data_IF_151464636577
#
_entry.id   IF_151464636577
#
_cell.length_a   1.000
_cell.length_b   1.000
_cell.length_c   1.000
_cell.angle_alpha   90.00
_cell.angle_beta   90.00
_cell.angle_gamma   90.00
#
_symmetry.space_group_name_H-M   'P 1'
#
loop_
_entity.id
_entity.type
_entity.pdbx_description
1 polymer ?
#
# COMPACT_ATOMS: atom_id res chain seq x y z
N UNK A 1 -34.49 9.57 -0.11
CA UNK A 1 -33.37 9.45 1.34
C UNK A 1 -32.12 8.75 1.01
N UNK A 2 -31.03 8.87 1.24
CA UNK A 2 -29.88 8.44 1.39
C UNK A 2 -29.54 7.82 2.33
N UNK A 3 -28.94 6.15 2.35
CA UNK A 3 -28.83 5.43 3.34
C UNK A 3 -27.45 5.71 3.90
N UNK A 4 -27.23 6.10 5.45
CA UNK A 4 -26.47 7.28 6.16
C UNK A 4 -25.18 5.64 6.17
N UNK A 5 -25.31 4.29 5.83
CA UNK A 5 -24.02 3.58 5.83
C UNK A 5 -24.00 3.19 3.90
N UNK A 6 -24.74 2.92 3.02
CA UNK A 6 -24.24 2.61 1.71
C UNK A 6 -24.44 3.98 0.51
N UNK A 7 -24.66 4.67 1.35
CA UNK A 7 -24.96 6.45 0.44
C UNK A 7 -25.80 6.53 -0.82
N UNK A 8 -26.08 4.78 -0.79
CA UNK A 8 -27.37 5.08 -1.94
C UNK A 8 -28.57 5.50 -1.49
N UNK A 9 -29.47 5.80 -2.47
CA UNK A 9 -30.58 6.04 -2.70
C UNK A 9 -31.34 5.00 -2.44
N UNK A 10 -32.34 5.01 -0.98
CA UNK A 10 -33.35 4.94 -1.07
C UNK A 10 -34.78 4.48 -1.64
N UNK A 11 -34.87 3.98 -2.65
CA UNK A 11 -36.42 3.83 -3.41
C UNK A 11 -37.65 3.58 -2.31
N UNK A 12 -37.32 2.79 -1.41
CA UNK A 12 -38.73 2.19 -0.46
C UNK A 12 -38.70 2.70 0.95
N UNK A 13 -39.69 3.72 1.13
CA UNK A 13 -39.48 5.05 2.57
C UNK A 13 -40.40 3.97 3.57
N UNK A 14 -40.59 2.69 3.76
CA UNK A 14 -41.58 1.70 4.83
C UNK A 14 -40.18 0.61 4.88
N UNK A 15 -39.35 0.37 4.26
CA UNK A 15 -38.49 -0.56 4.38
C UNK A 15 -37.61 -0.22 5.99
N UNK A 16 -37.46 -1.16 6.94
CA UNK A 16 -36.97 -0.85 8.11
C UNK A 16 -35.31 -1.25 7.92
N UNK A 17 -34.80 -1.79 6.57
CA UNK A 17 -33.45 -2.05 6.73
C UNK A 17 -33.50 -1.48 4.98
N UNK A 18 -32.38 -1.44 5.09
CA UNK A 18 -31.11 -0.87 3.34
C UNK A 18 -31.23 -2.32 2.61
N UNK A 19 -32.59 -2.21 1.54
CA UNK A 19 -31.79 -3.20 0.22
C UNK A 19 -30.58 -3.36 -0.25
N UNK A 20 -29.77 -2.17 -0.09
CA UNK A 20 -28.23 -2.26 -0.88
C UNK A 20 -27.38 -2.94 0.09
N UNK A 21 -27.41 -2.74 1.59
CA UNK A 21 -26.86 -3.27 2.68
C UNK A 21 -26.68 -3.81 3.89
N UNK A 22 -28.84 -4.69 3.40
CA UNK A 22 -29.03 -5.33 4.87
C UNK A 22 -29.26 -4.36 5.95
N UNK A 23 -28.59 -3.30 6.68
CA UNK A 23 -28.09 -3.17 7.49
C UNK A 23 -29.70 -2.36 7.96
N UNK A 24 -30.23 -2.08 9.15
CA UNK A 24 -31.57 -1.85 9.99
C UNK A 24 -30.91 -0.14 9.80
N UNK A 25 -32.34 0.37 9.59
CA UNK A 25 -31.69 2.18 9.91
C UNK A 25 -31.74 2.69 11.11
N UNK A 26 -32.57 1.67 12.53
CA UNK A 26 -32.01 2.10 13.67
C UNK A 26 -30.36 1.69 14.36
N UNK A 27 -29.62 1.13 13.45
CA UNK A 27 -28.82 0.45 14.33
C UNK A 27 -27.85 1.83 13.98
N UNK A 28 -27.49 2.10 15.16
CA UNK A 28 -25.93 3.45 15.17
C UNK A 28 -24.97 2.87 14.12
N UNK A 29 -24.01 3.98 13.60
CA UNK A 29 -23.24 3.40 12.84
C UNK A 29 -22.27 3.01 13.61
N UNK A 30 -21.42 1.66 13.21
CA UNK A 30 -20.76 1.34 13.88
C UNK A 30 -19.80 1.90 13.13
N UNK A 31 -19.29 2.65 13.40
CA UNK A 31 -17.85 3.29 12.56
C UNK A 31 -16.72 2.60 13.14
N UNK A 32 -16.50 1.11 12.78
CA UNK A 32 -15.59 -0.08 13.00
C UNK A 32 -14.22 0.92 12.58
N UNK A 33 -13.59 1.56 13.59
CA UNK A 33 -12.19 2.74 12.90
C UNK A 33 -11.27 1.20 12.21
N UNK A 34 -11.77 0.17 11.70
CA UNK A 34 -10.95 -1.07 10.95
C UNK A 34 -10.50 -0.06 9.44
N UNK A 35 -11.57 0.40 8.71
CA UNK A 35 -11.47 1.03 7.46
C UNK A 35 -10.09 2.37 7.60
N UNK A 36 -10.40 3.22 8.41
CA UNK A 36 -9.71 4.07 8.95
C UNK A 36 -7.91 3.40 9.56
N UNK A 37 -8.26 2.31 10.11
CA UNK A 37 -6.90 1.97 10.84
C UNK A 37 -6.18 1.25 9.81
N UNK A 38 -6.43 0.83 8.57
CA UNK A 38 -6.14 -0.01 7.41
C UNK A 38 -5.95 0.99 6.60
N UNK A 39 -6.18 2.04 6.25
CA UNK A 39 -5.76 3.43 5.63
C UNK A 39 -4.56 3.46 5.90
N UNK A 40 -4.33 3.77 7.30
CA UNK A 40 -3.11 4.57 8.24
C UNK A 40 -2.34 3.63 8.03
N UNK A 41 -2.68 1.96 7.87
CA UNK A 41 -1.49 1.37 7.93
C UNK A 41 -0.98 0.97 6.69
N UNK A 42 -1.20 1.45 5.67
CA UNK A 42 -1.37 1.47 4.02
C UNK A 42 -0.39 2.79 3.63
N UNK A 43 -0.42 3.99 4.55
CA UNK A 43 -0.03 5.12 4.47
C UNK A 43 1.61 5.22 4.83
N UNK A 44 1.70 4.51 5.71
CA UNK A 44 2.76 4.05 6.80
C UNK A 44 3.59 3.42 6.05
N UNK A 45 3.00 1.96 5.97
CA UNK A 45 4.09 1.19 4.70
C UNK A 45 3.91 2.03 3.01
N UNK A 46 3.36 2.80 2.79
CA UNK A 46 4.03 3.61 1.45
C UNK A 46 4.80 4.65 2.05
N UNK A 47 5.17 5.67 3.18
CA UNK A 47 6.09 6.52 3.53
C UNK A 47 7.37 5.11 3.92
N UNK A 48 7.19 4.11 4.37
CA UNK A 48 8.48 3.10 4.78
C UNK A 48 9.14 2.91 3.27
N UNK A 49 8.44 2.73 1.84
CA UNK A 49 8.56 2.35 0.83
C UNK A 49 8.78 3.24 -0.16
N UNK A 50 8.50 4.18 0.04
CA UNK A 50 9.10 5.76 -0.66
C UNK A 50 10.79 6.10 0.06
N UNK A 51 10.93 5.62 1.20
CA UNK A 51 12.00 5.62 1.94
C UNK A 51 13.41 4.54 1.63
N UNK A 52 12.92 3.51 1.15
CA UNK A 52 13.55 2.64 0.19
C UNK A 52 14.01 3.11 -0.60
N UNK A 53 12.68 3.74 -1.59
CA UNK A 53 13.40 3.73 -2.82
C UNK A 53 14.03 5.03 -3.24
N UNK A 54 13.90 5.53 -2.06
CA UNK A 54 14.66 7.23 -2.44
C UNK A 54 16.33 6.86 -1.92
N UNK A 55 16.35 6.00 -1.04
CA UNK A 55 17.49 5.70 -0.50
C UNK A 55 18.37 4.68 -1.70
N UNK A 56 17.86 4.01 -2.05
CA UNK A 56 18.32 3.25 -3.80
C UNK A 56 18.32 4.32 -4.79
N UNK A 57 17.84 5.37 -5.25
CA UNK A 57 18.24 6.53 -5.84
C UNK A 57 19.44 7.20 -5.89
N UNK A 58 19.57 7.37 -4.20
CA UNK A 58 20.38 8.40 -3.89
C UNK A 58 21.90 7.49 -3.75
N UNK A 59 21.94 6.01 -3.36
CA UNK A 59 23.01 5.10 -3.54
C UNK A 59 23.35 5.11 -4.89
N UNK A 60 22.51 5.17 -6.14
CA UNK A 60 22.36 4.85 -7.47
C UNK A 60 23.11 5.77 -7.71
N UNK A 61 22.76 7.21 -7.69
CA UNK A 61 24.04 8.42 -7.91
C UNK A 61 25.50 8.65 -7.46
N UNK A 62 25.27 8.36 -6.33
CA UNK A 62 26.67 8.23 -5.14
C UNK A 62 27.40 6.46 -6.02
N UNK A 63 27.16 5.86 -6.45
CA UNK A 63 27.68 5.01 -7.04
C UNK A 63 27.95 5.11 -8.77
N UNK A 64 27.28 5.63 -9.23
CA UNK A 64 27.52 6.03 -10.61
C UNK A 64 28.75 7.24 -10.68
N UNK A 65 28.84 7.92 -9.47
CA UNK A 65 29.58 9.26 -10.02
C UNK A 65 31.27 8.63 -9.36
N UNK A 66 30.87 7.23 -8.25
CA UNK A 66 32.21 6.96 -8.19
C UNK A 66 33.42 5.99 -8.92
N UNK A 67 31.96 4.92 -9.39
CA UNK A 67 32.48 4.36 -10.60
C UNK A 67 32.63 4.65 -11.90
N UNK A 68 32.62 5.79 -12.51
CA UNK A 68 32.22 6.08 -14.05
C UNK A 68 34.11 6.68 -14.68
N UNK A 69 34.65 6.35 -13.34
CA UNK A 69 36.26 6.72 -13.39
C UNK A 69 37.14 5.39 -13.71
N UNK A 70 36.09 4.31 -13.19
CA UNK A 70 36.71 2.86 -13.15
C UNK A 70 36.04 1.85 -14.03
N UNK A 71 35.54 2.29 -14.86
CA UNK A 71 34.67 1.24 -15.86
C UNK A 71 33.29 0.91 -15.27
N UNK A 72 32.15 1.16 -16.57
CA UNK A 72 30.83 0.86 -15.89
C UNK A 72 30.97 -0.87 -15.54
N UNK A 73 30.06 -1.12 -14.24
CA UNK A 73 29.05 -2.57 -14.17
C UNK A 73 27.96 -2.34 -14.75
N UNK A 74 27.30 -2.13 -15.75
CA UNK A 74 26.02 -2.01 -15.90
C UNK A 74 25.32 -3.17 -15.22
N UNK A 75 25.63 -4.49 -14.73
CA UNK A 75 24.16 -5.03 -14.06
C UNK A 75 24.07 -4.96 -12.96
N UNK A 76 24.72 -4.10 -11.63
CA UNK A 76 24.88 -4.11 -10.69
C UNK A 76 23.61 -2.72 -10.93
N UNK A 77 24.07 -1.39 -11.63
CA UNK A 77 23.55 -0.45 -12.07
C UNK A 77 22.10 -0.50 -12.15
N UNK A 78 21.85 -1.43 -13.12
CA UNK A 78 20.47 -1.81 -13.44
C UNK A 78 19.47 -1.94 -12.30
N UNK A 79 20.03 -2.89 -11.59
CA UNK A 79 19.24 -3.50 -10.49
C UNK A 79 19.14 -2.38 -9.03
N UNK A 80 19.63 -1.41 -9.03
CA UNK A 80 19.47 -0.65 -8.12
C UNK A 80 18.27 1.04 -8.82
N UNK A 81 18.01 0.78 -9.91
CA UNK A 81 17.44 1.50 -10.47
C UNK A 81 16.04 0.77 -10.36
N UNK A 82 15.73 -0.19 -10.70
CA UNK A 82 14.98 -0.95 -10.84
C UNK A 82 13.85 -0.77 -9.53
N UNK A 83 15.14 -1.21 -8.61
CA UNK A 83 14.03 -1.36 -7.06
C UNK A 83 13.90 -0.14 -7.01
N UNK A 84 14.63 1.32 -7.29
CA UNK A 84 14.34 2.55 -6.52
C UNK A 84 13.07 2.77 -7.18
N UNK A 85 13.32 2.65 -8.86
CA UNK A 85 11.77 3.56 -9.21
C UNK A 85 10.85 2.51 -8.82
N UNK A 86 10.68 1.00 -8.88
CA UNK A 86 9.84 0.67 -8.65
C UNK A 86 9.38 0.87 -6.89
N UNK A 87 9.60 0.50 -6.48
CA UNK A 87 9.40 1.23 -5.03
C UNK A 87 8.55 2.45 -4.80
N UNK A 88 9.07 3.44 -5.49
CA UNK A 88 8.27 5.02 -5.64
C UNK A 88 7.51 5.04 -6.20
N UNK A 89 6.79 4.02 -7.25
CA UNK A 89 5.51 4.12 -8.13
C UNK A 89 4.90 2.90 -7.09
N UNK A 90 5.20 2.16 -6.28
CA UNK A 90 4.19 0.95 -5.62
C UNK A 90 3.86 2.63 -4.56
N UNK A 91 5.05 3.06 -3.90
CA UNK A 91 4.19 3.73 -2.65
C UNK A 91 3.26 4.90 -3.42
N UNK A 92 3.32 5.34 -4.36
CA UNK A 92 2.52 6.22 -4.81
C UNK A 92 1.15 5.30 -4.76
N UNK A 93 0.98 4.43 -5.78
CA UNK A 93 -0.30 3.64 -5.65
C UNK A 93 -0.55 3.28 -4.29
N UNK A 94 0.61 2.88 -3.28
CA UNK A 94 -0.32 2.83 -1.69
C UNK A 94 -0.97 3.87 -1.27
N UNK A 95 -0.63 5.33 -1.51
CA UNK A 95 -0.87 6.51 -0.99
C UNK A 95 -2.28 6.88 -1.52
N UNK A 96 -2.33 6.87 -3.00
CA UNK A 96 -3.96 6.72 -3.81
C UNK A 96 -4.62 5.67 -3.49
N UNK A 97 -4.52 4.26 -3.14
CA UNK A 97 -5.61 3.18 -2.42
C UNK A 97 -5.60 3.49 -1.23
N UNK A 98 -5.29 4.10 -0.18
CA UNK A 98 -4.83 4.15 1.70
C UNK A 98 -5.70 5.70 1.29
N UNK A 99 -5.27 6.95 0.49
CA UNK A 99 -6.43 8.09 0.74
C UNK A 99 -7.83 7.52 -0.08
N UNK A 100 -7.89 6.85 -0.87
CA UNK A 100 -9.33 6.46 -1.39
C UNK A 100 -10.09 5.23 -0.88
N UNK A 101 -8.89 4.75 0.59
CA UNK A 101 -9.64 3.79 1.44
C UNK A 101 -11.04 4.52 2.16
N UNK A 102 -9.91 6.18 2.90
CA UNK A 102 -10.40 6.72 3.80
C UNK A 102 -11.52 7.44 3.22
N UNK A 103 -11.74 7.70 1.91
CA UNK A 103 -13.10 8.33 1.42
C UNK A 103 -13.94 7.19 0.96
N UNK A 104 -14.01 6.20 2.03
CA UNK A 104 -15.15 5.14 1.60
C UNK A 104 -15.61 4.56 0.06
N UNK A 105 -14.35 5.11 -0.49
CA UNK A 105 -15.36 4.97 -1.80
C UNK A 105 -13.70 4.31 -2.65
N UNK A 106 -14.38 3.23 -3.46
CA UNK A 106 -13.41 2.55 -4.21
C UNK A 106 -12.51 1.47 -3.62
N UNK A 107 -12.85 0.67 -2.33
CA UNK A 107 -12.38 -0.32 -1.52
C UNK A 107 -11.27 -1.51 -2.76
N UNK A 108 -12.35 -1.57 -3.80
CA UNK A 108 -10.97 -2.46 -4.57
C UNK A 108 -9.25 -1.92 -5.01
N UNK A 109 -9.68 -0.60 -4.96
CA UNK A 109 -8.68 0.15 -5.26
C UNK A 109 -7.22 0.19 -4.40
N UNK A 110 -8.21 0.08 -2.78
CA UNK A 110 -7.11 0.13 -2.11
C UNK A 110 -6.45 -1.44 -1.88
N UNK A 111 -6.95 -2.66 -2.03
CA UNK A 111 -6.35 -3.71 -2.63
C UNK A 111 -5.41 -3.74 -3.26
N UNK A 112 -5.61 -2.94 -4.36
CA UNK A 112 -4.87 -3.42 -5.79
C UNK A 112 -3.31 -2.51 -5.04
N UNK A 113 -3.33 -1.25 -4.65
CA UNK A 113 -2.40 -0.83 -3.94
C UNK A 113 -1.35 -1.43 -3.06
N UNK A 114 -2.54 -2.00 -1.72
CA UNK A 114 -1.53 -3.27 -0.85
C UNK A 114 -0.72 -3.61 -1.43
N UNK A 115 -1.74 -4.62 -3.07
CA UNK A 115 -0.63 -5.82 -3.62
C UNK A 115 0.51 -5.32 -4.24
N UNK A 116 0.72 -4.44 -5.11
CA UNK A 116 2.00 -3.71 -5.99
C UNK A 116 2.63 -3.34 -4.79
N UNK A 117 2.82 -2.43 -3.01
CA UNK A 117 3.59 -2.41 -2.87
C UNK A 117 4.45 -3.61 -1.74
N UNK A 118 3.12 -4.91 -1.75
CA UNK A 118 3.73 -6.20 -1.49
C UNK A 118 4.77 -6.62 -2.59
N UNK A 119 4.38 -6.61 -3.93
CA UNK A 119 5.12 -6.94 -4.39
C UNK A 119 6.35 -6.23 -4.90
N UNK A 120 6.44 -4.71 -4.43
CA UNK A 120 7.33 -4.30 -4.21
C UNK A 120 8.67 -4.32 -3.60
N UNK A 121 8.45 -5.25 -2.36
CA UNK A 121 9.12 -5.64 -1.02
C UNK A 121 9.85 -6.95 -1.67
N UNK A 122 9.18 -7.40 -2.51
CA UNK A 122 9.67 -9.22 -3.10
C UNK A 122 10.56 -8.78 -4.49
N UNK A 123 10.36 -7.81 -4.95
CA UNK A 123 11.53 -7.13 -5.89
C UNK A 123 12.46 -7.11 -4.97
N UNK A 124 12.29 -5.77 -4.16
CA UNK A 124 13.64 -5.55 -3.56
C UNK A 124 14.45 -6.82 -2.33
N UNK A 125 14.02 -7.62 -2.43
CA UNK A 125 14.24 -8.93 -1.82
C UNK A 125 14.73 -9.62 -2.77
N UNK A 126 14.48 -10.03 -3.90
CA UNK A 126 15.07 -10.63 -4.88
C UNK A 126 16.64 -10.00 -5.71
N UNK A 127 16.69 -8.69 -5.69
CA UNK A 127 17.35 -7.62 -6.22
C UNK A 127 18.71 -7.51 -5.40
N UNK A 128 18.25 -7.52 -3.98
CA UNK A 128 19.60 -7.66 -2.81
C UNK A 128 19.77 -9.10 -2.70
N UNK A 129 19.08 -10.16 -2.19
CA UNK A 129 19.25 -11.52 -2.75
C UNK A 129 20.20 -11.80 -3.87
N UNK A 130 20.36 -11.01 -5.01
CA UNK A 130 21.10 -11.30 -6.40
C UNK A 130 22.16 -10.49 -6.39
N UNK A 131 22.13 -9.51 -5.95
CA UNK A 131 23.68 -8.59 -6.41
C UNK A 131 24.12 -8.18 -4.80
N UNK A 132 24.10 -9.19 -3.92
CA UNK A 132 24.83 -8.90 -2.69
C UNK A 132 25.38 -7.61 -1.92
N UNK A 133 23.92 -6.79 -2.08
CA UNK A 133 24.43 -5.82 -1.47
C UNK A 133 24.80 -5.48 0.54
N UNK A 134 26.10 -4.87 0.15
CA UNK A 134 26.27 -4.52 1.52
C UNK A 134 26.02 -3.65 2.61
N UNK A 135 24.87 -3.24 1.86
CA UNK A 135 23.73 -2.01 3.14
C UNK A 135 22.46 -3.13 3.08
N UNK A 136 22.38 -4.35 2.54
CA UNK A 136 21.23 -5.60 2.92
C UNK A 136 20.68 -5.03 4.13
N UNK A 137 20.94 -5.12 5.14
CA UNK A 137 20.28 -5.22 6.74
C UNK A 137 18.87 -3.80 6.63
N UNK A 138 19.36 -2.59 6.40
CA UNK A 138 18.86 -1.93 6.92
C UNK A 138 17.27 -1.75 5.56
N UNK A 139 17.38 -2.24 4.09
CA UNK A 139 16.27 -2.64 3.18
C UNK A 139 15.84 -3.30 3.47
N UNK A 140 16.26 -4.49 4.30
CA UNK A 140 15.87 -5.85 4.75
C UNK A 140 14.46 -5.22 5.82
N UNK A 141 14.66 -4.48 6.65
CA UNK A 141 13.89 -4.48 8.03
C UNK A 141 13.02 -3.43 7.61
N UNK A 142 13.54 -2.86 6.69
CA UNK A 142 12.12 -1.61 6.18
C UNK A 142 10.95 -2.62 5.55
N UNK A 143 11.72 -3.61 4.56
CA UNK A 143 11.09 -4.63 3.52
C UNK A 143 10.30 -5.19 4.37
N UNK A 144 10.62 -5.82 5.66
CA UNK A 144 9.43 -6.57 6.08
C UNK A 144 8.35 -5.81 6.92
N UNK A 145 8.91 -4.57 7.28
CA UNK A 145 8.21 -3.98 8.04
C UNK A 145 6.89 -3.20 6.68
N UNK A 146 6.91 -2.96 5.37
CA UNK A 146 6.39 -2.88 4.33
C UNK A 146 5.25 -3.89 4.26
N UNK A 147 5.94 -5.34 3.94
CA UNK A 147 4.94 -6.46 3.85
C UNK A 147 4.16 -6.63 5.51
N UNK A 148 4.47 -6.78 6.63
CA UNK A 148 3.93 -6.57 7.52
C UNK A 148 2.54 -5.85 7.92
N UNK A 149 3.15 -4.81 7.18
CA UNK A 149 2.02 -3.50 7.13
C UNK A 149 0.79 -3.76 6.03
N UNK A 150 1.41 -4.03 5.10
CA UNK A 150 0.32 -4.52 3.57
C UNK A 150 -0.39 -5.51 4.07
N UNK A 151 -0.03 -6.62 4.80
CA UNK A 151 -0.72 -7.68 4.82
C UNK A 151 -1.73 -7.57 5.72
N UNK A 152 -1.43 -6.90 7.24
CA UNK A 152 -2.24 -5.86 8.10
C UNK A 152 -3.58 -5.55 7.79
N UNK A 153 -2.61 -4.85 6.85
CA UNK A 153 -3.80 -3.08 5.73
C UNK A 153 -5.28 -4.33 5.11
N UNK A 154 -4.47 -5.19 4.27
CA UNK A 154 -5.12 -5.96 3.31
C UNK A 154 -6.16 -6.74 3.92
N UNK A 155 -5.93 -7.32 5.34
CA UNK A 155 -6.94 -8.01 6.23
C UNK A 155 -7.50 -7.19 6.85
N UNK A 156 -7.32 -5.97 7.25
CA UNK A 156 -8.42 -5.43 7.99
C UNK A 156 -9.39 -4.76 6.37
N UNK A 157 -8.81 -4.84 5.65
CA UNK A 157 -9.36 -4.39 4.39
C UNK A 157 -10.79 -5.03 3.70
N UNK A 158 -10.33 -6.43 3.89
CA UNK A 158 -11.23 -7.10 3.63
C UNK A 158 -11.66 -7.99 4.54
N UNK A 159 -11.66 -7.51 5.89
CA UNK A 159 -12.44 -7.88 7.48
C UNK A 159 -13.72 -6.48 7.45
N UNK A 160 -13.66 -5.37 6.92
CA UNK A 160 -13.90 -3.94 6.48
C UNK A 160 -15.35 -4.62 5.69
N UNK A 161 -15.16 -5.24 4.78
CA UNK A 161 -16.31 -5.66 3.63
C UNK A 161 -17.29 -6.38 4.47
N UNK A 162 -16.48 -7.09 5.01
CA UNK A 162 -17.44 -8.33 5.88
C UNK A 162 -18.37 -7.59 6.44
N UNK A 163 -17.73 -6.53 7.52
CA UNK A 163 -19.10 -6.07 8.45
C UNK A 163 -20.05 -5.37 7.47
N UNK A 164 -19.89 -4.79 6.57
CA UNK A 164 -20.70 -3.97 5.44
C UNK A 164 -21.71 -4.28 4.31
N UNK A 165 -21.45 -5.76 4.54
CA UNK A 165 -21.97 -6.54 3.41
C UNK A 165 -23.64 -7.22 4.62
#
# INVERSE_FOLDING_TARGET
>A
MKCAQCGKEIQDEKSSFCAYCGIPFDSKPQNTGLATGAGLLAMIAAAFSVAVGAIGVVNYLSYIDYYAAYGYDASTFIGFLFFGVFAIIASAFGFAGSALSLSGKRVKISVLGTMVMFASVVFTFVDVWYYDYGFSEGILLSGISVAALSIASAILVVKSKNEVT
#
